data_IF_427432791693
#
_entry.id   IF_427432791693
#
_cell.length_a   1.000
_cell.length_b   1.000
_cell.length_c   1.000
_cell.angle_alpha   90.00
_cell.angle_beta   90.00
_cell.angle_gamma   90.00
#
_symmetry.space_group_name_H-M   'P 1'
#
loop_
_entity.id
_entity.type
_entity.pdbx_description
1 polymer ?
#
# COMPACT_ATOMS: atom_id res chain seq x y z
N UNK A 1 31.10 -37.77 -30.82
CA UNK A 1 29.97 -37.90 -31.28
C UNK A 1 29.53 -37.66 -29.99
N UNK A 2 28.43 -36.59 -29.95
CA UNK A 2 27.46 -36.01 -28.56
C UNK A 2 26.74 -37.09 -28.22
N UNK A 3 26.56 -37.59 -26.89
CA UNK A 3 25.39 -38.35 -26.80
C UNK A 3 24.09 -38.22 -26.66
N UNK A 4 23.52 -38.76 -27.45
CA UNK A 4 21.84 -38.99 -27.12
C UNK A 4 21.62 -39.43 -25.86
N UNK A 5 21.11 -38.17 -25.24
CA UNK A 5 20.44 -38.72 -23.63
C UNK A 5 19.31 -39.40 -24.08
N UNK A 6 18.96 -40.78 -22.93
CA UNK A 6 18.30 -41.76 -22.75
C UNK A 6 17.12 -40.74 -22.75
N UNK A 7 15.91 -41.36 -22.74
CA UNK A 7 14.14 -40.69 -22.69
C UNK A 7 14.26 -40.61 -21.45
N UNK A 8 14.90 -41.61 -20.61
CA UNK A 8 14.97 -41.42 -19.18
C UNK A 8 15.81 -39.84 -18.34
N UNK A 9 16.83 -40.27 -19.22
CA UNK A 9 17.76 -38.93 -18.54
C UNK A 9 17.37 -37.79 -18.60
N UNK A 10 16.52 -37.34 -20.25
CA UNK A 10 15.51 -36.26 -20.82
C UNK A 10 14.67 -35.90 -19.66
N UNK A 11 13.62 -37.17 -19.21
CA UNK A 11 12.91 -36.65 -18.44
C UNK A 11 13.36 -36.33 -17.16
N UNK A 12 14.65 -37.08 -16.56
CA UNK A 12 14.67 -37.03 -15.25
C UNK A 12 15.33 -35.44 -15.31
N UNK A 13 16.09 -34.73 -16.36
CA UNK A 13 16.63 -33.37 -16.62
C UNK A 13 15.36 -32.19 -17.07
N UNK A 14 14.42 -32.67 -17.45
CA UNK A 14 13.18 -31.70 -17.43
C UNK A 14 12.45 -31.30 -16.35
N UNK A 15 12.48 -32.52 -15.43
CA UNK A 15 11.98 -32.27 -14.01
C UNK A 15 12.77 -31.67 -12.71
N UNK A 16 13.77 -31.69 -13.16
CA UNK A 16 14.98 -30.85 -12.55
C UNK A 16 14.68 -29.43 -12.67
N UNK A 17 14.53 -28.73 -14.18
CA UNK A 17 14.82 -28.14 -14.83
C UNK A 17 13.54 -27.62 -13.88
N UNK A 18 12.45 -27.92 -13.96
CA UNK A 18 10.98 -27.41 -13.59
C UNK A 18 11.21 -26.99 -12.06
N UNK A 19 11.85 -27.89 -11.19
CA UNK A 19 11.99 -27.52 -9.80
C UNK A 19 12.92 -26.11 -9.51
N UNK A 20 13.63 -25.89 -10.57
CA UNK A 20 14.91 -24.92 -10.38
C UNK A 20 13.94 -23.70 -10.63
N UNK A 21 13.01 -23.58 -11.85
CA UNK A 21 12.22 -22.77 -12.29
C UNK A 21 11.65 -22.28 -11.14
N UNK A 22 10.51 -23.40 -10.95
CA UNK A 22 9.46 -23.37 -9.32
C UNK A 22 10.58 -22.45 -8.51
N UNK A 23 11.81 -22.81 -8.20
CA UNK A 23 12.39 -22.15 -7.07
C UNK A 23 12.98 -20.58 -6.85
N UNK A 24 13.37 -20.55 -8.47
CA UNK A 24 13.78 -19.16 -8.43
C UNK A 24 12.55 -18.29 -8.93
N UNK A 25 11.28 -18.43 -9.53
CA UNK A 25 10.11 -17.96 -9.33
C UNK A 25 9.85 -17.32 -8.17
N UNK A 26 10.29 -18.49 -6.76
CA UNK A 26 9.74 -18.37 -5.37
C UNK A 26 10.89 -17.25 -4.78
N UNK A 27 11.98 -17.44 -5.40
CA UNK A 27 12.95 -15.89 -5.00
C UNK A 27 12.54 -14.87 -5.56
N UNK A 28 12.49 -14.96 -6.59
CA UNK A 28 11.77 -13.77 -7.18
C UNK A 28 10.98 -12.88 -6.93
N UNK A 29 9.30 -13.62 -6.42
CA UNK A 29 8.41 -13.10 -6.27
C UNK A 29 8.71 -13.14 -4.78
N UNK A 30 9.57 -13.16 -3.81
CA UNK A 30 10.16 -12.99 -2.87
C UNK A 30 11.38 -11.35 -2.10
N UNK A 31 11.50 -11.41 -3.35
CA UNK A 31 12.51 -10.11 -3.73
C UNK A 31 11.36 -8.97 -4.37
N UNK A 32 10.19 -9.29 -4.76
CA UNK A 32 9.49 -8.16 -5.55
C UNK A 32 8.82 -8.19 -4.51
N UNK A 33 8.24 -8.80 -3.33
CA UNK A 33 7.41 -8.31 -2.22
C UNK A 33 8.22 -7.41 -1.62
N UNK A 34 9.36 -7.69 -1.11
CA UNK A 34 9.90 -6.69 -0.66
C UNK A 34 10.47 -5.22 -0.95
N UNK A 35 10.75 -5.15 -1.90
CA UNK A 35 10.95 -3.97 -3.01
C UNK A 35 9.55 -3.16 -3.14
N UNK A 36 8.53 -3.81 -3.10
CA UNK A 36 6.96 -3.66 -3.31
C UNK A 36 6.37 -3.01 -1.50
N UNK A 37 6.82 -3.61 -0.73
CA UNK A 37 6.83 -3.37 0.97
C UNK A 37 7.88 -2.05 0.69
N UNK A 38 8.97 -1.92 0.19
CA UNK A 38 10.23 -0.52 0.36
C UNK A 38 9.34 0.85 0.08
N UNK A 39 8.48 0.74 -1.31
CA UNK A 39 7.78 1.26 -2.12
C UNK A 39 6.38 2.07 -1.50
N UNK A 40 6.12 1.00 -0.60
CA UNK A 40 4.52 1.34 0.15
C UNK A 40 4.90 1.64 1.50
N UNK A 41 6.25 1.87 1.89
CA UNK A 41 6.65 2.58 3.45
C UNK A 41 6.49 3.77 3.27
N UNK A 42 7.18 4.29 2.15
CA UNK A 42 7.70 5.64 1.47
C UNK A 42 6.53 6.16 1.18
N UNK A 43 5.24 5.64 0.31
CA UNK A 43 3.79 6.33 -0.06
C UNK A 43 3.33 6.52 0.94
N UNK A 44 3.30 5.91 2.46
CA UNK A 44 2.89 5.76 3.74
C UNK A 44 3.36 7.24 3.99
N UNK A 45 4.54 7.39 3.85
CA UNK A 45 5.32 8.32 4.69
C UNK A 45 4.69 9.90 3.95
N UNK A 46 4.94 9.45 2.72
CA UNK A 46 3.94 10.92 1.79
C UNK A 46 2.38 10.92 1.92
N UNK A 47 1.32 10.19 2.15
CA UNK A 47 0.64 10.15 2.58
C UNK A 47 -0.21 10.31 3.71
N UNK A 48 0.87 10.18 5.03
CA UNK A 48 0.79 10.59 6.43
C UNK A 48 0.92 12.25 6.26
N UNK A 49 2.09 12.62 5.76
CA UNK A 49 2.57 14.12 5.91
C UNK A 49 1.58 14.88 4.66
N UNK A 50 0.75 14.45 3.65
CA UNK A 50 -0.41 14.60 2.97
C UNK A 50 -1.98 14.91 4.03
N UNK A 51 -1.71 14.40 5.18
CA UNK A 51 -2.80 14.19 6.31
C UNK A 51 -2.78 15.63 7.63
N UNK A 52 -3.82 17.22 7.06
CA UNK A 52 -3.86 18.00 7.75
C UNK A 52 -3.91 18.14 8.75
N UNK A 53 -2.99 18.91 9.96
CA UNK A 53 -3.31 18.58 11.51
C UNK A 53 -4.43 18.67 12.27
N UNK A 54 -5.44 19.34 11.31
CA UNK A 54 -6.76 19.26 11.72
C UNK A 54 -7.31 17.80 11.99
N UNK A 55 -6.52 16.68 11.32
CA UNK A 55 -7.42 15.60 10.90
C UNK A 55 -6.42 14.90 11.70
N UNK A 56 -5.36 14.99 12.28
CA UNK A 56 -4.05 14.24 12.61
C UNK A 56 -3.40 15.08 13.51
N UNK A 57 -3.49 14.83 14.85
CA UNK A 57 -2.43 15.50 15.70
C UNK A 57 -1.28 15.19 15.64
N UNK A 58 -0.38 15.97 16.47
CA UNK A 58 1.15 15.96 16.57
C UNK A 58 1.55 14.52 17.01
N UNK A 59 0.79 14.03 18.06
CA UNK A 59 1.18 13.27 18.88
C UNK A 59 0.80 11.57 18.46
N UNK A 60 -0.39 11.91 17.39
CA UNK A 60 -0.56 10.69 15.96
C UNK A 60 0.21 10.22 15.12
N UNK A 61 0.20 12.02 14.68
CA UNK A 61 0.98 11.87 13.57
C UNK A 61 2.58 11.17 14.12
N UNK A 62 3.36 11.06 15.07
CA UNK A 62 4.41 11.11 15.78
C UNK A 62 4.28 9.58 16.03
N UNK A 63 3.54 8.98 16.25
CA UNK A 63 3.34 7.70 16.64
C UNK A 63 3.43 6.90 14.87
N UNK A 64 2.57 7.16 14.34
CA UNK A 64 2.39 6.91 12.75
C UNK A 64 3.65 6.70 12.01
N UNK A 65 4.91 8.28 11.86
CA UNK A 65 6.01 7.82 11.74
C UNK A 65 7.14 7.19 12.38
N UNK A 66 6.75 6.88 13.91
CA UNK A 66 7.47 5.91 14.40
C UNK A 66 7.26 4.11 13.45
N UNK A 67 5.91 4.53 13.42
CA UNK A 67 5.54 2.65 12.86
C UNK A 67 6.58 2.78 11.69
N UNK A 68 6.11 3.76 10.66
CA UNK A 68 6.36 3.60 9.32
C UNK A 68 8.18 3.21 9.45
N UNK A 69 8.66 4.07 10.41
CA UNK A 69 10.43 4.06 10.40
C UNK A 69 10.59 2.63 10.90
N UNK A 70 10.34 1.81 12.35
CA UNK A 70 10.22 0.29 12.27
C UNK A 70 10.40 -0.91 11.54
N UNK A 71 9.36 -0.18 10.42
CA UNK A 71 8.91 -1.46 9.27
C UNK A 71 10.23 -0.84 8.42
N UNK A 72 10.93 -0.17 7.72
CA UNK A 72 12.04 0.29 7.42
C UNK A 72 13.09 -0.13 8.14
N UNK A 73 13.30 -0.12 9.29
CA UNK A 73 14.13 -0.54 9.68
C UNK A 73 14.66 -2.01 10.02
N UNK A 74 12.94 -2.34 10.10
CA UNK A 74 12.78 -3.48 10.17
C UNK A 74 13.69 -4.66 8.70
N UNK A 75 13.05 -4.30 7.44
CA UNK A 75 13.09 -4.37 6.24
C UNK A 75 14.92 -4.52 5.75
N UNK A 76 15.79 -3.89 6.60
CA UNK A 76 17.33 -3.98 6.70
C UNK A 76 17.62 -4.31 7.41
N UNK A 77 17.28 -5.20 8.33
CA UNK A 77 17.34 -6.26 9.41
C UNK A 77 16.89 -7.12 9.47
N UNK A 78 16.54 -7.48 10.53
CA UNK A 78 15.82 -8.91 10.64
C UNK A 78 14.49 -9.45 9.60
N UNK A 79 14.50 -8.43 8.49
CA UNK A 79 13.46 -8.89 7.84
C UNK A 79 14.09 -8.91 5.96
N UNK A 80 15.40 -8.92 6.50
CA UNK A 80 16.26 -8.92 4.73
C UNK A 80 16.10 -10.03 4.08
N UNK A 81 16.15 -11.39 4.81
CA UNK A 81 16.17 -12.63 4.37
C UNK A 81 14.53 -13.38 5.13
N UNK A 82 13.70 -12.87 4.89
CA UNK A 82 12.80 -13.61 5.23
C UNK A 82 11.21 -14.32 4.14
N UNK A 83 10.40 -15.25 4.72
CA UNK A 83 9.57 -15.80 4.06
C UNK A 83 8.84 -14.70 3.22
N UNK A 84 8.25 -14.88 2.07
CA UNK A 84 7.15 -13.92 1.34
C UNK A 84 5.86 -13.52 1.56
N UNK A 85 5.17 -14.11 3.01
CA UNK A 85 4.36 -14.05 3.63
C UNK A 85 4.32 -12.64 4.65
N UNK A 86 5.71 -12.77 5.27
CA UNK A 86 6.17 -11.72 6.24
C UNK A 86 6.06 -10.03 5.61
N UNK A 87 6.53 -9.85 4.21
CA UNK A 87 6.96 -8.43 3.12
C UNK A 87 4.96 -8.45 3.05
N UNK A 88 3.71 -9.35 2.46
CA UNK A 88 2.81 -9.58 2.74
C UNK A 88 1.76 -8.78 3.23
N UNK A 89 2.12 -9.12 4.60
CA UNK A 89 1.40 -9.26 5.89
C UNK A 89 1.58 -7.61 5.96
N UNK A 90 2.54 -7.43 6.33
CA UNK A 90 3.30 -5.50 6.66
C UNK A 90 3.01 -5.00 5.61
N UNK A 91 2.67 -5.13 4.12
CA UNK A 91 1.96 -4.38 3.31
C UNK A 91 0.40 -4.10 3.03
N UNK A 92 0.04 -4.82 3.52
CA UNK A 92 -1.42 -5.09 4.44
C UNK A 92 -1.56 -4.16 5.64
N UNK A 93 -1.05 -4.16 6.35
CA UNK A 93 -0.98 -3.21 7.80
C UNK A 93 -0.87 -1.86 6.95
N UNK A 94 0.35 -1.12 6.41
CA UNK A 94 0.50 -0.15 5.86
C UNK A 94 -0.87 0.33 4.89
N UNK A 95 -1.53 -0.78 4.07
CA UNK A 95 -2.06 -0.37 3.11
C UNK A 95 -3.80 0.23 3.85
N UNK A 96 -3.84 -0.77 5.22
CA UNK A 96 -4.78 -0.53 6.27
C UNK A 96 -5.05 0.98 6.53
N UNK A 97 -3.89 1.19 7.22
CA UNK A 97 -3.12 2.95 8.15
C UNK A 97 -3.81 3.93 6.58
N UNK A 98 -3.19 3.71 5.45
CA UNK A 98 -3.37 4.92 4.28
C UNK A 98 -4.87 4.68 4.05
N UNK A 99 -5.31 3.85 4.45
CA UNK A 99 -6.96 3.31 3.53
C UNK A 99 -7.75 4.19 5.18
N UNK A 100 -7.40 4.36 6.20
CA UNK A 100 -7.51 5.34 7.71
C UNK A 100 -7.82 6.22 7.16
N UNK A 101 -6.37 7.31 7.02
CA UNK A 101 -6.27 8.68 6.63
C UNK A 101 -7.45 9.29 5.44
N UNK A 102 -7.66 8.04 4.40
CA UNK A 102 -8.14 8.48 3.07
C UNK A 102 -9.07 8.75 3.30
N UNK A 103 -9.71 7.65 4.27
CA UNK A 103 -11.24 7.65 5.07
C UNK A 103 -11.31 9.05 6.15
N UNK A 104 -10.64 9.61 6.81
CA UNK A 104 -10.37 10.63 7.96
C UNK A 104 -10.90 11.59 6.37
N UNK A 105 -10.22 11.81 5.66
CA UNK A 105 -10.04 13.13 4.70
C UNK A 105 -10.98 13.03 4.03
N UNK A 106 -11.60 12.11 3.14
CA UNK A 106 -13.11 12.11 2.48
C UNK A 106 -13.77 12.28 3.07
N UNK A 107 -13.92 12.10 4.49
CA UNK A 107 -15.26 12.73 5.49
C UNK A 107 -15.01 13.97 5.85
N UNK A 108 -13.80 14.57 6.03
CA UNK A 108 -13.39 15.76 6.32
C UNK A 108 -14.40 16.79 4.90
N UNK A 109 -13.73 16.37 3.93
CA UNK A 109 -14.17 17.39 2.75
C UNK A 109 -15.50 17.34 2.30
N UNK A 110 -15.89 15.86 2.33
CA UNK A 110 -17.50 15.83 2.50
C UNK A 110 -18.34 16.35 3.49
N UNK A 111 -18.15 16.95 4.61
CA UNK A 111 -18.37 17.96 5.52
C UNK A 111 -18.31 19.60 5.04
N UNK A 112 -16.98 19.83 4.20
CA UNK A 112 -16.66 21.22 4.00
C UNK A 112 -17.85 21.34 3.03
N UNK A 113 -18.06 20.57 1.64
CA UNK A 113 -18.45 20.90 0.47
C UNK A 113 -19.99 20.69 1.29
N UNK A 114 -20.53 20.09 2.23
CA UNK A 114 -21.73 20.30 2.83
C UNK A 114 -22.20 21.66 3.13
N UNK A 115 -21.38 22.03 3.95
CA UNK A 115 -21.42 23.67 4.91
C UNK A 115 -21.44 24.20 3.63
N UNK A 116 -20.57 23.84 2.38
CA UNK A 116 -20.53 25.55 1.55
C UNK A 116 -22.25 25.16 0.58
N UNK A 117 -22.30 23.98 0.29
CA UNK A 117 -23.76 23.75 -0.26
C UNK A 117 -24.77 24.04 0.63
N UNK A 118 -24.75 24.23 2.04
CA UNK A 118 -26.12 24.75 2.73
C UNK A 118 -25.83 26.37 2.55
N UNK A 119 -24.69 26.62 2.93
CA UNK A 119 -24.64 28.53 2.94
C UNK A 119 -25.43 29.05 1.30
N UNK A 120 -24.77 28.34 0.35
CA UNK A 120 -24.93 28.85 -1.05
C UNK A 120 -26.82 28.52 -1.15
N UNK A 121 -27.29 27.32 -0.87
CA UNK A 121 -28.69 27.55 -0.63
C UNK A 121 -29.42 28.76 0.41
N UNK A 122 -29.19 29.25 1.09
CA UNK A 122 -29.72 30.61 2.40
C UNK A 122 -29.24 31.31 1.77
N UNK A 123 -28.65 31.53 0.34
CA UNK A 123 -28.39 32.49 0.08
C UNK A 123 -29.31 33.34 -1.57
N UNK A 124 -29.78 31.87 -1.29
CA UNK A 124 -30.62 32.09 -2.84
C UNK A 124 -32.08 33.33 -2.47
N UNK A 125 -32.15 34.38 -3.11
CA UNK A 125 -33.60 35.11 -2.64
C UNK A 125 -34.52 34.31 -3.27
N UNK A 126 -35.75 34.29 -2.62
CA UNK A 126 -37.05 34.12 -2.72
C UNK A 126 -37.04 35.51 -4.09
N UNK A 127 -36.64 34.96 -5.71
CA UNK A 127 -37.68 35.38 -6.85
C UNK A 127 -38.83 34.96 -6.59
N UNK A 128 -39.84 35.65 -6.01
CA UNK A 128 -41.37 36.27 -5.79
C UNK A 128 -41.79 36.37 -7.33
N UNK A 129 -42.66 35.14 -7.49
CA UNK A 129 -43.24 34.87 -8.80
C UNK A 129 -44.33 35.74 -8.25
N UNK A 130 -44.44 37.09 -8.57
CA UNK A 130 -45.05 38.17 -8.94
C UNK A 130 -45.02 39.26 -9.65
N UNK A 131 -45.50 38.48 -11.21
CA UNK A 131 -45.81 39.27 -11.95
C UNK A 131 -45.74 38.77 -13.41
N UNK A 132 -47.50 38.64 -13.66
CA UNK A 132 -48.28 38.72 -14.33
C UNK A 132 -50.06 38.63 -13.89
#
# INVERSE_FOLDING_TARGET
RAGAASLAALTAMRAEEAVMGTHDEAVEQTLAAKNELEADVYAARAALNGVPDALLGDAERGMRSAELEAIEEWLYTEGEFVEFSQYERRREDIKSMIDGWKRRQHRAWRAVVAIFGAVRAQRRPEVGEGDL
#
